data_IF_077763707768
#
_entry.id   IF_077763707768
#
_cell.length_a   1.000
_cell.length_b   1.000
_cell.length_c   1.000
_cell.angle_alpha   90.00
_cell.angle_beta   90.00
_cell.angle_gamma   90.00
#
_symmetry.space_group_name_H-M   'P 1'
#
loop_
_entity.id
_entity.type
_entity.pdbx_description
1 polymer ?
#
# COMPACT_ATOMS: atom_id res chain seq x y z
N UNK A 1 6.68 -16.79 -27.69
CA UNK A 1 6.87 -16.66 -26.61
C UNK A 1 7.15 -17.91 -25.86
N UNK A 2 6.66 -19.02 -26.22
CA UNK A 2 6.78 -20.54 -25.63
C UNK A 2 8.82 -20.31 -25.33
N UNK A 3 9.24 -20.94 -26.24
CA UNK A 3 10.87 -21.03 -26.62
C UNK A 3 11.57 -19.63 -25.56
N UNK A 4 11.23 -18.40 -25.22
CA UNK A 4 11.89 -17.57 -24.17
C UNK A 4 11.58 -18.03 -22.87
N UNK A 5 9.90 -18.06 -22.68
CA UNK A 5 10.30 -18.83 -21.43
C UNK A 5 10.66 -19.99 -20.71
N UNK A 6 10.88 -20.88 -21.82
CA UNK A 6 11.32 -22.12 -21.74
C UNK A 6 13.40 -21.76 -21.50
N UNK A 7 13.73 -21.12 -21.94
CA UNK A 7 15.34 -20.56 -21.95
C UNK A 7 15.24 -19.78 -19.97
N UNK A 8 14.33 -19.28 -19.94
CA UNK A 8 14.67 -18.27 -18.25
C UNK A 8 14.06 -19.35 -17.85
N UNK A 9 13.29 -20.50 -18.01
CA UNK A 9 13.54 -21.81 -16.72
C UNK A 9 14.65 -22.12 -17.05
N UNK A 10 14.84 -22.63 -18.26
CA UNK A 10 16.65 -23.52 -18.05
C UNK A 10 17.59 -22.13 -17.33
N UNK A 11 17.61 -20.87 -17.61
CA UNK A 11 18.63 -20.27 -16.59
C UNK A 11 18.45 -20.41 -15.18
N UNK A 12 17.04 -19.93 -14.73
CA UNK A 12 16.48 -20.42 -12.95
C UNK A 12 17.11 -21.82 -12.60
N UNK A 13 17.05 -22.61 -13.27
CA UNK A 13 17.40 -24.11 -12.90
C UNK A 13 18.96 -23.98 -12.67
N UNK A 14 19.68 -23.66 -13.85
CA UNK A 14 20.87 -23.49 -13.45
C UNK A 14 21.21 -23.01 -12.39
N UNK A 15 20.89 -21.93 -12.09
CA UNK A 15 21.24 -20.95 -11.20
C UNK A 15 20.92 -21.15 -9.74
N UNK A 16 19.89 -21.76 -9.46
CA UNK A 16 19.60 -22.92 -8.44
C UNK A 16 20.19 -24.25 -8.05
N UNK A 17 20.97 -24.59 -9.31
CA UNK A 17 22.08 -25.68 -9.01
C UNK A 17 22.97 -24.68 -8.64
N UNK A 18 23.80 -24.15 -8.84
CA UNK A 18 24.85 -22.99 -8.78
C UNK A 18 24.59 -22.97 -7.14
N UNK A 19 23.52 -22.13 -6.69
CA UNK A 19 23.31 -21.85 -5.40
C UNK A 19 23.06 -23.35 -4.50
N UNK A 20 22.37 -23.87 -4.55
CA UNK A 20 22.91 -25.58 -4.15
C UNK A 20 24.26 -26.12 -4.04
N UNK A 21 24.85 -26.06 -5.08
CA UNK A 21 26.29 -26.32 -5.13
C UNK A 21 27.03 -25.77 -3.97
N UNK A 22 26.42 -24.27 -3.83
CA UNK A 22 27.47 -23.31 -2.96
C UNK A 22 27.31 -23.95 -1.22
N UNK A 23 25.83 -23.86 -0.87
CA UNK A 23 25.03 -24.37 -0.05
C UNK A 23 25.45 -25.55 0.68
N UNK A 24 25.90 -26.89 -0.33
CA UNK A 24 26.68 -28.02 0.38
C UNK A 24 27.85 -28.04 1.06
N UNK A 25 28.51 -26.74 0.35
CA UNK A 25 30.12 -26.46 0.64
C UNK A 25 30.26 -25.22 1.89
N UNK A 26 28.74 -24.98 2.35
CA UNK A 26 29.23 -24.11 3.04
C UNK A 26 29.42 -22.77 2.62
N UNK A 27 29.52 -21.98 1.58
CA UNK A 27 29.93 -21.19 0.93
C UNK A 27 28.65 -20.37 0.88
N UNK A 28 27.17 -20.47 0.94
CA UNK A 28 26.56 -19.79 1.41
C UNK A 28 25.90 -20.10 2.63
N UNK A 29 25.90 -18.81 3.64
CA UNK A 29 25.08 -18.85 4.44
C UNK A 29 23.49 -19.22 4.47
N UNK A 30 22.94 -18.29 3.71
CA UNK A 30 21.57 -18.79 3.49
C UNK A 30 21.24 -20.07 3.47
N UNK A 31 20.30 -20.82 4.36
CA UNK A 31 19.98 -22.16 3.64
C UNK A 31 18.88 -22.70 3.33
N UNK A 32 18.13 -21.38 2.22
CA UNK A 32 17.14 -21.32 1.57
C UNK A 32 17.19 -20.20 0.51
N UNK A 33 16.54 -20.19 -0.55
CA UNK A 33 16.12 -19.42 -1.75
C UNK A 33 15.25 -18.01 -0.86
N UNK A 34 15.62 -16.86 -1.25
CA UNK A 34 14.14 -15.85 -0.62
C UNK A 34 13.05 -16.31 -1.39
N UNK A 35 13.21 -16.03 -2.87
CA UNK A 35 12.20 -16.23 -3.70
C UNK A 35 12.65 -17.41 -4.87
N UNK A 36 11.55 -17.97 -4.29
CA UNK A 36 11.05 -19.40 -5.18
C UNK A 36 10.00 -19.31 -5.93
N UNK A 37 10.19 -19.82 -7.25
CA UNK A 37 9.48 -20.06 -8.46
C UNK A 37 7.82 -20.44 -8.18
N UNK A 38 7.16 -19.83 -8.80
CA UNK A 38 6.30 -20.12 -7.95
C UNK A 38 4.96 -20.25 -9.73
N UNK A 39 3.97 -21.18 -9.54
CA UNK A 39 3.67 -21.87 -10.59
C UNK A 39 2.11 -20.48 -10.96
N UNK A 40 1.96 -20.23 -9.95
CA UNK A 40 1.04 -19.31 -10.48
C UNK A 40 0.54 -17.66 -9.23
N UNK A 41 -0.32 -17.23 -9.34
CA UNK A 41 -0.69 -15.45 -8.25
C UNK A 41 -0.74 -16.40 -6.83
N UNK A 42 -1.05 -17.54 -6.35
CA UNK A 42 -1.86 -17.74 -5.43
C UNK A 42 -0.61 -18.99 -4.65
N UNK A 43 0.33 -19.41 -5.77
CA UNK A 43 1.68 -19.93 -5.11
C UNK A 43 2.82 -19.23 -4.53
N UNK A 44 2.63 -17.71 -5.20
CA UNK A 44 3.29 -16.65 -5.64
C UNK A 44 3.28 -15.84 -4.09
N UNK A 45 1.77 -15.41 -3.80
CA UNK A 45 1.20 -14.50 -2.30
C UNK A 45 1.79 -15.73 -1.43
N UNK A 46 1.22 -16.71 -1.36
CA UNK A 46 1.99 -17.55 0.02
C UNK A 46 3.58 -17.85 0.22
N UNK A 47 4.37 -17.88 -1.08
CA UNK A 47 5.71 -17.78 -0.83
C UNK A 47 6.59 -16.64 -0.41
N UNK A 48 5.76 -15.19 -0.81
CA UNK A 48 5.84 -14.31 -0.48
C UNK A 48 5.47 -13.51 1.24
N UNK A 49 4.54 -13.68 1.26
CA UNK A 49 3.92 -13.07 2.40
C UNK A 49 2.49 -13.90 3.45
N UNK A 50 2.30 -14.77 2.15
CA UNK A 50 1.04 -15.44 2.65
C UNK A 50 1.63 -16.24 3.94
N UNK A 51 0.24 -16.99 4.74
CA UNK A 51 0.51 -17.57 5.32
C UNK A 51 0.96 -18.70 4.72
N UNK A 52 0.89 -20.20 5.39
CA UNK A 52 1.14 -21.40 4.94
C UNK A 52 -0.05 -22.25 4.64
N UNK A 53 0.09 -22.41 3.19
CA UNK A 53 -1.26 -23.13 3.30
C UNK A 53 -2.20 -22.71 2.63
N UNK A 54 -2.13 -21.32 2.50
CA UNK A 54 -3.13 -20.45 1.55
C UNK A 54 -2.89 -20.69 0.32
N UNK A 55 -2.78 -21.12 -0.46
CA UNK A 55 -2.52 -20.88 -2.31
C UNK A 55 -3.68 -21.34 -2.20
N UNK A 56 -3.90 -22.82 -1.91
CA UNK A 56 -5.12 -23.85 -2.33
C UNK A 56 -6.23 -22.64 -1.99
N UNK A 57 -6.60 -22.37 -0.91
CA UNK A 57 -7.63 -21.15 -0.69
C UNK A 57 -8.19 -19.88 -1.26
N UNK A 58 -6.74 -19.22 -1.63
CA UNK A 58 -6.89 -18.22 -2.68
C UNK A 58 -7.25 -18.56 -4.21
N UNK A 59 -6.85 -19.71 -4.56
CA UNK A 59 -7.21 -20.28 -6.13
C UNK A 59 -8.62 -20.79 -5.94
N UNK A 60 -9.72 -21.11 -5.03
CA UNK A 60 -10.88 -21.49 -4.74
C UNK A 60 -11.70 -20.12 -4.73
N UNK A 61 -11.17 -19.44 -3.93
CA UNK A 61 -11.88 -17.88 -3.93
C UNK A 61 -11.95 -17.36 -5.00
N UNK A 62 -10.54 -17.31 -5.61
CA UNK A 62 -10.53 -16.55 -7.36
C UNK A 62 -11.29 -17.35 -8.47
N UNK A 63 -11.73 -18.33 -7.89
CA UNK A 63 -12.73 -19.16 -8.81
C UNK A 63 -13.76 -18.70 -8.62
N UNK A 64 -14.72 -19.00 -7.27
CA UNK A 64 -15.94 -18.85 -7.16
C UNK A 64 -16.51 -17.53 -6.74
N UNK A 65 -15.73 -16.72 -6.49
CA UNK A 65 -15.98 -15.37 -5.73
C UNK A 65 -15.12 -14.31 -6.97
N UNK A 66 -14.37 -14.42 -7.49
CA UNK A 66 -13.30 -13.47 -8.25
C UNK A 66 -12.47 -12.67 -7.81
N UNK A 67 -11.57 -11.75 -8.21
CA UNK A 67 -10.36 -11.22 -8.11
C UNK A 67 -10.69 -9.79 -7.19
N UNK A 68 -12.27 -9.27 -7.05
CA UNK A 68 -12.09 -8.38 -6.53
C UNK A 68 -12.53 -8.38 -4.94
N UNK A 69 -13.17 -9.71 -4.74
CA UNK A 69 -13.44 -10.16 -3.32
C UNK A 69 -12.41 -10.44 -2.93
N UNK A 70 -11.73 -11.61 -3.38
CA UNK A 70 -10.29 -12.60 -2.60
C UNK A 70 -9.46 -12.03 -1.84
N UNK A 71 -9.00 -10.94 -1.73
CA UNK A 71 -8.47 -9.87 -0.71
C UNK A 71 -8.84 -9.81 0.46
N UNK A 72 -10.09 -9.48 0.46
CA UNK A 72 -10.99 -9.21 1.48
C UNK A 72 -11.40 -10.51 2.28
N UNK A 73 -11.97 -11.66 1.58
CA UNK A 73 -12.45 -13.15 1.89
C UNK A 73 -10.95 -13.55 2.77
N UNK A 74 -9.46 -13.40 1.98
CA UNK A 74 -8.30 -14.50 2.59
C UNK A 74 -8.10 -13.04 4.23
N UNK A 75 -8.35 -12.05 3.75
CA UNK A 75 -7.77 -11.85 5.08
C UNK A 75 -9.02 -11.67 6.34
N UNK A 76 -9.81 -12.40 6.20
CA UNK A 76 -11.33 -12.55 7.40
C UNK A 76 -10.45 -13.76 7.70
N UNK A 77 -10.23 -14.92 6.72
CA UNK A 77 -9.84 -16.49 6.77
C UNK A 77 -8.40 -15.93 7.81
N UNK A 78 -7.87 -15.74 7.50
CA UNK A 78 -6.35 -15.22 8.39
C UNK A 78 -6.75 -14.87 10.10
N UNK A 79 -7.96 -13.57 9.93
CA UNK A 79 -8.18 -12.87 11.02
C UNK A 79 -9.20 -13.92 11.59
N UNK A 80 -9.65 -15.08 11.41
CA UNK A 80 -10.22 -15.72 12.12
C UNK A 80 -9.69 -17.14 12.70
N UNK A 81 -8.50 -16.71 12.33
CA UNK A 81 -6.97 -18.22 12.83
C UNK A 81 -7.12 -19.10 11.98
N UNK A 82 -7.61 -19.44 10.84
CA UNK A 82 -7.58 -20.60 10.10
C UNK A 82 -5.89 -20.39 9.95
N UNK A 83 -5.30 -19.62 10.05
CA UNK A 83 -3.91 -20.32 9.32
C UNK A 83 -3.01 -20.42 10.89
N UNK A 84 -3.40 -20.15 11.48
CA UNK A 84 -2.48 -20.19 12.58
C UNK A 84 -3.12 -19.09 13.92
N UNK A 85 -2.55 -19.49 14.91
CA UNK A 85 -3.04 -18.72 16.02
C UNK A 85 -1.80 -17.48 16.31
N UNK A 86 -2.59 -15.80 16.54
CA UNK A 86 -1.71 -14.99 16.79
C UNK A 86 -2.57 -13.99 17.51
N UNK A 87 -1.75 -13.09 18.30
CA UNK A 87 -2.29 -11.88 18.39
C UNK A 87 -2.92 -10.46 17.43
N UNK A 88 -4.10 -9.92 18.13
CA UNK A 88 -4.85 -8.86 16.88
C UNK A 88 -4.02 -8.04 16.29
N UNK A 89 -2.90 -7.87 16.74
CA UNK A 89 -2.32 -6.85 15.63
C UNK A 89 -1.39 -8.13 14.43
N UNK A 90 -1.24 -8.90 14.82
CA UNK A 90 0.16 -10.05 14.35
C UNK A 90 -1.15 -10.27 12.63
N UNK A 91 -2.53 -10.93 13.75
CA UNK A 91 -3.38 -11.69 12.66
C UNK A 91 -3.85 -10.49 11.59
N UNK A 92 -3.98 -9.05 11.83
CA UNK A 92 -4.31 -7.99 11.36
C UNK A 92 -3.45 -7.38 9.85
N UNK A 93 -1.84 -7.67 10.70
CA UNK A 93 -0.93 -7.14 9.92
C UNK A 93 -0.85 -8.32 8.43
N UNK A 94 -0.66 -9.75 8.48
CA UNK A 94 -0.62 -10.60 7.97
C UNK A 94 -1.98 -10.61 7.03
N UNK A 95 -3.29 -10.23 7.91
CA UNK A 95 -4.32 -10.13 6.57
C UNK A 95 -4.36 -8.76 5.42
N UNK A 96 -3.83 -7.81 6.28
CA UNK A 96 -3.72 -6.37 5.51
C UNK A 96 -2.38 -7.18 4.42
N UNK A 97 -1.16 -7.76 4.43
CA UNK A 97 -0.17 -7.98 3.62
C UNK A 97 -0.24 -8.76 2.14
N UNK A 98 -1.36 -9.96 2.88
CA UNK A 98 -1.53 -10.92 2.23
C UNK A 98 -2.84 -10.71 0.98
N UNK A 99 -3.64 -9.86 1.87
CA UNK A 99 -4.61 -9.04 1.01
C UNK A 99 -3.97 -8.30 0.15
N UNK A 100 -3.44 -7.33 0.34
CA UNK A 100 -2.41 -6.14 -0.62
C UNK A 100 -1.77 -7.39 -1.55
N UNK A 101 -1.03 -8.29 -1.20
CA UNK A 101 -0.14 -8.97 -2.14
C UNK A 101 -1.36 -9.64 -3.59
N UNK A 102 -2.20 -9.94 -2.64
CA UNK A 102 -3.33 -10.51 -4.04
C UNK A 102 -3.80 -9.80 -4.70
N UNK A 103 -4.03 -8.43 -4.33
CA UNK A 103 -4.64 -7.06 -4.75
C UNK A 103 -3.68 -6.74 -5.87
N UNK A 104 -2.45 -6.30 -5.59
CA UNK A 104 -1.32 -5.80 -6.83
C UNK A 104 -0.99 -7.14 -7.63
N UNK A 105 -1.72 -8.00 -7.72
CA UNK A 105 -0.89 -9.36 -8.39
C UNK A 105 0.18 -9.94 -8.44
N UNK A 106 0.61 -9.64 -6.87
CA UNK A 106 2.17 -10.27 -6.49
C UNK A 106 3.34 -9.56 -6.75
N UNK A 107 2.83 -8.36 -6.31
CA UNK A 107 3.70 -7.06 -6.82
C UNK A 107 4.65 -7.35 -4.77
N UNK A 108 6.07 -7.67 -4.94
CA UNK A 108 6.72 -8.43 -3.72
C UNK A 108 7.10 -7.05 -2.57
N UNK A 109 7.72 -5.92 -3.43
CA UNK A 109 8.61 -4.62 -1.81
C UNK A 109 6.71 -4.46 -1.21
N UNK A 110 5.70 -3.72 -1.99
CA UNK A 110 4.72 -3.27 -1.45
C UNK A 110 4.28 -4.16 0.03
N UNK A 111 3.54 -5.09 -0.47
CA UNK A 111 3.00 -5.91 1.20
C UNK A 111 4.53 -6.90 1.82
N UNK A 112 5.43 -6.61 1.51
CA UNK A 112 6.61 -7.05 2.27
C UNK A 112 7.37 -5.93 3.06
N UNK A 113 7.57 -4.63 2.57
CA UNK A 113 8.77 -3.78 3.08
C UNK A 113 7.58 -2.59 2.99
N UNK A 114 6.58 -2.17 2.17
CA UNK A 114 5.61 -1.07 1.88
C UNK A 114 4.89 -0.99 3.14
N UNK A 115 4.10 -1.92 3.42
CA UNK A 115 3.68 -1.93 4.88
C UNK A 115 4.28 -3.01 6.11
N UNK A 116 5.32 -1.86 6.68
CA UNK A 116 6.00 -2.11 7.39
C UNK A 116 5.77 -2.37 8.92
N UNK A 117 4.77 -2.17 9.41
CA UNK A 117 4.11 -2.42 10.71
C UNK A 117 2.88 -1.90 10.86
N UNK A 118 2.32 -2.91 11.43
CA UNK A 118 0.59 -2.88 12.21
C UNK A 118 0.60 -2.31 13.81
N UNK A 119 0.18 -1.45 13.90
CA UNK A 119 -0.39 -1.33 15.61
C UNK A 119 -1.34 -1.34 16.33
N UNK A 120 -1.98 -1.82 16.78
CA UNK A 120 -2.78 -0.86 18.24
C UNK A 120 -2.31 0.38 19.39
N UNK A 121 -2.96 1.50 19.03
CA UNK A 121 -2.50 2.68 19.45
C UNK A 121 -3.93 3.03 20.56
N UNK A 122 -3.59 4.01 21.66
CA UNK A 122 -4.39 4.80 22.11
C UNK A 122 -5.17 6.03 21.49
N UNK A 123 -7.13 6.29 21.32
CA UNK A 123 -7.30 7.79 21.17
C UNK A 123 -7.34 8.42 22.59
N UNK A 124 -7.37 9.46 22.44
CA UNK A 124 -7.36 10.03 23.67
C UNK A 124 -8.55 9.91 24.77
N UNK A 125 -10.08 9.15 24.28
CA UNK A 125 -10.97 8.77 25.19
C UNK A 125 -10.30 7.08 25.95
N UNK A 126 -9.11 6.48 25.58
CA UNK A 126 -8.94 5.42 26.03
C UNK A 126 -9.07 4.17 25.27
N UNK A 127 -9.90 4.48 23.78
CA UNK A 127 -9.99 3.45 22.97
C UNK A 127 -8.66 3.04 21.83
N UNK A 128 -8.93 1.88 21.89
CA UNK A 128 -7.95 1.31 20.85
C UNK A 128 -8.31 1.60 19.05
N UNK A 129 -7.09 2.03 18.69
CA UNK A 129 -7.04 2.68 17.09
C UNK A 129 -6.24 1.36 16.47
N UNK A 130 -6.59 1.61 15.01
CA UNK A 130 -5.51 1.04 14.66
C UNK A 130 -4.48 1.89 13.42
N UNK A 131 -3.22 1.69 13.26
CA UNK A 131 -2.51 2.44 12.74
C UNK A 131 -1.59 1.28 12.04
N UNK A 132 -1.28 1.99 10.33
CA UNK A 132 -0.69 1.09 9.67
C UNK A 132 0.56 2.33 9.14
N UNK A 133 1.88 1.86 9.20
CA UNK A 133 3.07 2.40 8.97
C UNK A 133 3.48 2.02 7.83
N UNK A 134 3.74 3.15 6.86
CA UNK A 134 3.62 2.62 5.33
C UNK A 134 5.59 3.11 5.47
N UNK A 135 6.12 2.63 4.12
CA UNK A 135 7.73 3.09 4.03
C UNK A 135 7.60 3.17 2.45
N UNK A 136 8.89 3.73 2.19
CA UNK A 136 8.99 4.11 0.62
C UNK A 136 8.25 3.28 -0.28
N UNK A 137 9.13 1.56 -0.49
CA UNK A 137 8.28 0.14 -1.19
C UNK A 137 6.99 0.66 -1.38
N UNK A 138 6.10 1.59 -0.72
CA UNK A 138 4.55 1.23 -0.96
C UNK A 138 4.32 2.13 -2.06
N UNK A 139 5.12 2.06 -2.92
CA UNK A 139 4.85 2.78 -4.39
C UNK A 139 4.91 2.07 -5.03
N UNK A 140 5.57 0.97 -4.91
CA UNK A 140 5.32 -0.44 -5.70
C UNK A 140 3.86 -0.87 -6.11
N UNK A 141 3.23 -0.87 -5.07
CA UNK A 141 1.86 -0.84 -5.19
C UNK A 141 0.92 -0.53 -5.97
N UNK A 142 1.26 0.77 -6.72
CA UNK A 142 0.12 1.86 -7.47
C UNK A 142 -0.35 2.70 -6.32
N UNK A 143 -1.29 3.83 -7.16
CA UNK A 143 -2.00 4.74 -6.35
C UNK A 143 -3.03 3.71 -5.49
N UNK A 144 -3.70 2.94 -6.50
CA UNK A 144 -4.78 2.00 -5.94
C UNK A 144 -4.57 1.56 -5.15
N UNK A 145 -3.33 0.31 -5.04
CA UNK A 145 -3.01 -0.52 -3.82
C UNK A 145 -2.75 0.53 -2.58
N UNK A 146 -1.71 1.46 -2.55
CA UNK A 146 -1.83 2.04 -1.39
C UNK A 146 -2.95 2.52 -0.81
N UNK A 147 -4.07 2.81 -1.48
CA UNK A 147 -5.18 3.43 -0.83
C UNK A 147 -6.07 1.94 -0.53
N UNK A 148 -5.48 0.79 -1.00
CA UNK A 148 -6.39 -0.36 -0.87
C UNK A 148 -5.53 -1.31 0.54
N UNK A 149 -4.40 -0.80 0.54
CA UNK A 149 -3.72 -1.17 2.19
C UNK A 149 -4.66 -0.47 3.18
N UNK A 150 -5.17 0.86 2.85
CA UNK A 150 -5.97 1.33 4.55
C UNK A 150 -7.19 1.30 3.93
N UNK A 151 -7.89 0.72 2.89
CA UNK A 151 -9.07 -0.08 3.49
C UNK A 151 -9.41 -1.29 3.90
N UNK A 152 -8.18 -2.17 3.29
CA UNK A 152 -8.12 -3.12 4.24
C UNK A 152 -7.51 -3.14 5.59
N UNK A 153 -6.93 -2.16 6.15
CA UNK A 153 -6.51 -1.75 7.44
C UNK A 153 -8.36 -1.70 8.48
N UNK A 154 -8.69 -0.98 7.53
CA UNK A 154 -10.57 -0.28 8.32
C UNK A 154 -11.10 -2.11 8.19
N UNK A 155 -11.12 -2.74 6.63
CA UNK A 155 -11.65 -3.87 7.00
C UNK A 155 -11.38 -4.56 8.28
N UNK A 156 -9.82 -4.94 8.46
CA UNK A 156 -9.66 -6.10 9.93
C UNK A 156 -9.92 -5.17 11.00
N UNK A 157 -10.10 -3.76 11.23
CA UNK A 157 -10.18 -2.88 12.14
C UNK A 157 -11.56 -3.33 13.12
N UNK A 158 -12.51 -3.22 11.96
CA UNK A 158 -13.67 -3.52 12.02
C UNK A 158 -14.33 -5.11 12.41
N UNK A 159 -13.55 -6.00 11.84
CA UNK A 159 -13.44 -7.56 12.58
C UNK A 159 -13.61 -7.50 13.94
N UNK A 160 -12.19 -7.01 13.96
CA UNK A 160 -11.51 -7.10 15.69
C UNK A 160 -13.01 -6.34 16.61
N UNK A 161 -13.65 -5.42 16.16
CA UNK A 161 -14.17 -4.61 16.93
C UNK A 161 -13.53 -3.05 17.28
N UNK A 162 -12.33 -2.75 16.55
CA UNK A 162 -11.43 -1.33 17.18
C UNK A 162 -11.82 -0.43 16.84
N UNK A 163 -11.58 0.10 17.65
CA UNK A 163 -12.33 1.72 17.35
C UNK A 163 -11.57 2.85 16.14
N UNK A 164 -12.46 4.17 15.36
CA UNK A 164 -11.51 4.46 14.70
C UNK A 164 -10.56 5.63 15.22
N UNK A 165 -9.48 5.66 14.47
CA UNK A 165 -8.86 6.87 14.72
C UNK A 165 -9.30 8.13 14.87
N UNK A 166 -8.85 8.75 16.13
CA UNK A 166 -9.42 9.83 16.38
C UNK A 166 -7.89 11.13 16.46
N UNK A 167 -7.91 11.43 15.80
CA UNK A 167 -6.34 12.51 15.66
C UNK A 167 -7.14 13.29 17.10
N UNK A 168 -6.27 14.45 17.39
CA UNK A 168 -5.79 15.21 18.06
C UNK A 168 -5.51 17.15 16.85
N UNK A 169 -6.44 18.04 17.41
CA UNK A 169 -5.67 19.07 16.12
C UNK A 169 -3.82 19.42 15.48
N UNK A 170 -3.61 19.44 16.84
CA UNK A 170 -1.78 19.13 16.44
C UNK A 170 -1.53 17.96 15.10
N UNK A 171 -2.21 17.42 15.59
CA UNK A 171 -1.77 15.89 15.10
C UNK A 171 -2.11 16.17 13.51
N UNK A 172 -3.54 16.55 12.87
CA UNK A 172 -3.95 17.51 11.85
C UNK A 172 -2.87 17.90 11.14
N UNK A 173 -2.44 19.06 11.59
CA UNK A 173 -1.72 19.98 11.67
C UNK A 173 -0.48 19.88 11.15
N UNK A 174 0.11 18.43 11.82
CA UNK A 174 1.61 18.02 11.73
C UNK A 174 1.56 17.11 9.95
N UNK A 175 0.02 16.76 10.11
CA UNK A 175 0.89 15.83 8.40
C UNK A 175 0.26 16.84 7.35
N UNK A 176 -0.31 18.27 7.67
CA UNK A 176 -0.59 19.06 6.35
C UNK A 176 0.58 19.55 6.19
N UNK A 177 1.89 19.53 7.99
CA UNK A 177 3.09 20.36 7.13
C UNK A 177 4.01 19.35 6.94
N UNK A 178 3.76 17.84 6.96
CA UNK A 178 4.52 17.47 6.56
C UNK A 178 3.77 16.67 4.93
N UNK A 179 3.08 17.09 4.34
CA UNK A 179 2.93 16.90 2.91
C UNK A 179 3.08 18.12 2.28
N UNK A 180 2.97 19.19 2.96
CA UNK A 180 3.56 20.26 2.05
C UNK A 180 5.27 20.11 2.02
N UNK A 181 5.47 20.18 3.04
CA UNK A 181 7.29 19.90 3.18
C UNK A 181 8.13 18.83 2.00
N UNK A 182 6.84 17.42 1.94
CA UNK A 182 7.40 16.37 1.29
C UNK A 182 7.00 16.67 -0.06
N UNK A 183 6.28 17.47 -0.38
CA UNK A 183 5.57 17.57 -2.28
C UNK A 183 6.56 19.28 -2.30
N UNK A 184 7.58 19.92 -1.13
CA UNK A 184 8.43 20.69 -1.76
C UNK A 184 9.74 20.16 -2.07
N UNK A 185 10.00 19.67 -1.04
CA UNK A 185 11.61 18.52 -1.36
C UNK A 185 11.53 17.46 -2.37
N UNK A 186 10.93 16.89 -2.39
CA UNK A 186 10.82 15.59 -3.69
C UNK A 186 10.21 16.13 -4.70
N UNK A 187 9.68 17.31 -5.22
CA UNK A 187 9.38 17.16 -6.54
C UNK A 187 8.86 16.32 -7.74
N UNK A 188 8.50 15.13 -6.24
CA UNK A 188 8.29 13.94 -7.38
C UNK A 188 6.80 13.41 -7.68
N UNK A 189 6.11 14.22 -6.65
CA UNK A 189 4.38 14.16 -6.47
C UNK A 189 3.33 13.82 -7.65
N UNK A 190 2.84 12.80 -8.13
CA UNK A 190 2.09 13.22 -8.80
C UNK A 190 0.44 13.63 -9.12
N UNK A 191 0.82 13.86 -7.13
CA UNK A 191 -0.73 14.88 -6.87
C UNK A 191 -0.21 15.75 -5.53
N UNK A 192 -0.51 16.71 -5.73
CA UNK A 192 -0.16 17.77 -4.24
C UNK A 192 -1.37 18.31 -4.18
N UNK A 193 -1.93 18.02 -2.68
CA UNK A 193 -3.19 17.65 -1.99
C UNK A 193 -3.41 19.26 -1.19
N UNK A 194 -4.29 19.81 -1.39
CA UNK A 194 -4.47 20.90 -0.69
C UNK A 194 -4.51 20.92 0.78
N UNK A 195 -4.33 21.76 1.81
CA UNK A 195 -4.40 21.68 2.82
C UNK A 195 -5.79 20.99 3.48
N UNK A 196 -6.89 21.80 2.79
CA UNK A 196 -8.47 21.18 3.24
C UNK A 196 -8.78 19.73 2.92
N UNK A 197 -8.02 18.99 1.64
CA UNK A 197 -7.80 17.87 1.44
C UNK A 197 -7.15 17.00 2.53
N UNK A 198 -6.19 17.20 3.17
CA UNK A 198 -5.04 16.69 3.92
C UNK A 198 -5.96 17.08 5.36
N UNK A 199 -6.57 17.92 5.62
CA UNK A 199 -7.69 17.82 6.82
C UNK A 199 -8.75 17.04 6.71
N UNK A 200 -9.43 16.75 5.76
CA UNK A 200 -10.41 15.64 5.55
C UNK A 200 -9.84 14.46 5.78
N UNK A 201 -8.86 14.11 4.67
CA UNK A 201 -8.45 12.50 5.21
C UNK A 201 -8.27 12.38 6.66
N UNK A 202 -7.42 13.37 7.43
CA UNK A 202 -6.96 13.34 8.43
C UNK A 202 -8.37 12.99 9.95
N UNK A 203 -9.15 13.46 9.28
CA UNK A 203 -9.85 13.45 10.28
C UNK A 203 -11.29 12.69 10.60
N UNK A 204 -11.06 11.76 9.11
CA UNK A 204 -11.94 11.23 8.74
C UNK A 204 -11.78 9.63 8.24
N UNK A 205 -10.44 9.17 8.14
CA UNK A 205 -9.89 8.07 7.61
C UNK A 205 -10.00 7.59 8.95
N UNK A 206 -10.64 6.60 9.17
CA UNK A 206 -10.88 5.46 10.49
C UNK A 206 -9.97 4.59 11.07
N UNK A 207 -8.54 4.61 10.13
CA UNK A 207 -7.07 4.05 10.44
C UNK A 207 -6.79 5.16 10.25
N UNK A 208 -6.01 5.24 11.34
CA UNK A 208 -3.90 6.04 10.88
C UNK A 208 -3.45 5.84 10.05
N UNK A 209 -2.83 6.35 9.01
CA UNK A 209 -2.00 6.42 8.02
C UNK A 209 -0.84 6.83 8.75
N UNK A 210 0.06 6.10 9.00
CA UNK A 210 1.20 6.58 9.96
C UNK A 210 2.52 6.41 8.79
N UNK A 211 3.95 5.98 8.92
CA UNK A 211 4.76 5.87 7.81
C UNK A 211 6.41 5.93 8.99
N UNK A 212 6.93 5.04 8.31
CA UNK A 212 8.68 5.07 8.84
C UNK A 212 9.66 6.35 8.42
N UNK A 213 9.88 6.74 9.29
CA UNK A 213 11.21 8.15 9.09
C UNK A 213 12.40 7.89 7.43
N UNK A 214 11.55 8.10 6.93
CA UNK A 214 12.22 7.87 5.79
C UNK A 214 12.93 8.99 4.82
N UNK A 215 12.91 10.12 5.05
CA UNK A 215 13.14 11.14 4.70
C UNK A 215 14.61 11.91 5.99
N UNK A 216 15.29 12.52 5.35
CA UNK A 216 16.67 13.19 6.15
C UNK A 216 16.30 14.24 6.62
N UNK A 217 15.00 15.37 6.65
CA UNK A 217 14.42 16.24 7.12
C UNK A 217 13.71 16.24 8.00
N UNK A 218 13.30 17.36 8.65
CA UNK A 218 12.56 17.42 9.83
C UNK A 218 11.29 18.41 9.54
N UNK A 219 9.72 18.27 10.49
CA UNK A 219 8.58 19.06 10.61
C UNK A 219 9.19 20.47 11.37
N UNK A 220 9.30 21.29 11.13
CA UNK A 220 9.07 22.96 12.00
C UNK A 220 8.38 23.06 13.18
N UNK A 221 7.26 22.83 12.84
CA UNK A 221 6.02 23.77 13.79
C UNK A 221 5.71 22.40 14.58
N UNK A 222 4.80 21.64 14.19
CA UNK A 222 4.25 20.31 15.03
C UNK A 222 5.28 18.87 15.38
N UNK A 223 6.29 18.86 16.05
CA UNK A 223 7.08 18.71 16.58
C UNK A 223 6.71 17.87 18.12
N UNK A 224 7.36 16.72 18.22
CA UNK A 224 7.55 16.27 19.25
C UNK A 224 5.88 15.63 20.28
N UNK A 225 5.06 15.36 18.85
CA UNK A 225 3.57 15.15 19.31
C UNK A 225 3.57 13.13 19.99
N UNK A 226 2.90 13.40 21.15
CA UNK A 226 3.01 12.32 22.02
C UNK A 226 2.32 10.93 21.26
N UNK A 227 1.72 10.91 19.78
CA UNK A 227 1.34 9.53 19.21
C UNK A 227 2.33 10.22 17.65
N UNK A 228 3.26 10.43 17.83
CA UNK A 228 3.95 10.73 16.84
C UNK A 228 5.59 10.10 17.10
N UNK A 229 6.07 9.26 16.41
CA UNK A 229 6.95 8.45 16.91
C UNK A 229 8.22 9.44 16.47
N UNK A 230 8.06 10.09 15.69
CA UNK A 230 8.96 11.04 14.68
C UNK A 230 9.36 12.21 14.54
N UNK A 231 9.78 13.31 14.25
CA UNK A 231 9.60 14.34 13.74
C UNK A 231 10.52 14.87 12.05
N UNK A 232 10.97 13.54 11.74
CA UNK A 232 11.46 13.55 10.49
C UNK A 232 9.90 12.73 9.70
N UNK A 233 9.75 13.51 8.10
CA UNK A 233 9.08 13.52 7.08
C UNK A 233 9.17 11.93 6.88
N UNK A 234 7.60 11.08 7.12
CA UNK A 234 7.00 9.92 6.72
C UNK A 234 6.73 9.95 5.23
N UNK A 235 7.78 9.81 4.36
CA UNK A 235 7.67 9.25 2.78
C UNK A 235 6.48 8.28 2.76
N UNK A 236 6.01 7.40 2.83
CA UNK A 236 5.47 6.07 3.03
C UNK A 236 3.64 6.68 3.34
N UNK A 237 3.88 7.53 4.03
CA UNK A 237 2.87 7.96 4.75
C UNK A 237 2.42 9.19 4.02
N UNK A 238 2.96 9.99 3.50
CA UNK A 238 2.76 10.99 2.36
C UNK A 238 2.61 10.48 1.08
N UNK A 239 2.90 9.25 0.41
CA UNK A 239 2.94 8.41 -0.87
C UNK A 239 1.31 8.07 -0.28
N UNK A 240 1.05 7.24 0.42
CA UNK A 240 -0.90 6.86 0.47
C UNK A 240 -1.55 7.75 0.65
N UNK A 241 -1.16 9.07 1.25
CA UNK A 241 -2.28 9.95 1.23
C UNK A 241 -2.46 10.65 -0.18
N UNK A 242 -0.91 10.92 -0.68
CA UNK A 242 -0.78 11.74 -2.03
C UNK A 242 -1.54 10.85 -3.37
N UNK A 243 -1.17 10.49 -3.54
CA UNK A 243 -1.08 9.23 -4.88
C UNK A 243 -2.04 8.32 -4.54
N UNK A 244 -2.48 7.94 -3.87
CA UNK A 244 -3.12 6.49 -2.95
C UNK A 244 -4.42 7.58 -2.97
N UNK A 245 -4.77 8.42 -1.63
CA UNK A 245 -6.14 8.33 -1.46
C UNK A 245 -6.34 9.50 -2.24
N UNK A 246 -6.12 11.08 -1.89
CA UNK A 246 -6.32 11.70 -2.97
C UNK A 246 -6.28 11.46 -4.74
N UNK A 247 -5.37 11.03 -5.16
CA UNK A 247 -4.98 10.61 -6.58
C UNK A 247 -6.49 9.51 -6.87
N UNK A 248 -6.66 8.69 -6.02
CA UNK A 248 -7.98 7.97 -6.75
C UNK A 248 -8.82 7.32 -5.82
N UNK A 249 -9.15 8.75 -5.51
CA UNK A 249 -10.40 9.13 -4.55
C UNK A 249 -12.10 8.12 -5.67
N UNK A 250 -11.71 8.50 -6.87
CA UNK A 250 -12.96 7.72 -7.40
C UNK A 250 -13.01 6.44 -7.40
N UNK A 251 -11.49 5.49 -7.48
CA UNK A 251 -11.75 4.15 -7.24
C UNK A 251 -11.37 3.75 -5.72
N UNK A 252 -11.29 4.30 -4.67
CA UNK A 252 -11.35 4.38 -3.32
C UNK A 252 -12.81 4.43 -3.15
N UNK A 253 -13.56 4.58 -3.45
CA UNK A 253 -15.00 5.06 -3.22
C UNK A 253 -15.73 4.23 -3.76
N UNK A 254 -15.49 3.51 -5.09
CA UNK A 254 -15.77 2.43 -5.74
C UNK A 254 -15.89 1.09 -4.77
N UNK A 255 -14.17 0.87 -3.95
CA UNK A 255 -14.14 -0.20 -3.77
C UNK A 255 -14.80 -0.05 -2.13
N UNK A 256 -14.26 1.25 -1.44
CA UNK A 256 -15.11 0.72 -0.24
C UNK A 256 -16.81 0.73 -0.17
N UNK A 257 -17.60 1.55 -0.96
CA UNK A 257 -19.01 1.07 -1.37
C UNK A 257 -18.95 -0.44 -1.77
N UNK A 258 -18.28 -1.50 -2.75
CA UNK A 258 -18.41 -2.12 -2.65
C UNK A 258 -17.76 -3.68 -1.38
N UNK A 259 -17.26 -2.90 -0.75
CA UNK A 259 -16.70 -4.16 0.23
C UNK A 259 -17.71 -3.36 1.74
N UNK A 260 -18.66 -2.70 1.21
CA UNK A 260 -19.58 -2.14 2.58
C UNK A 260 -18.91 -1.25 3.59
N UNK A 261 -17.88 -0.85 3.19
CA UNK A 261 -17.32 0.22 4.43
C UNK A 261 -17.81 1.35 4.20
N UNK A 262 -17.84 2.08 5.58
CA UNK A 262 -18.54 3.48 4.83
C UNK A 262 -17.56 4.99 4.84
N UNK A 263 -17.44 4.83 3.71
CA UNK A 263 -16.03 5.99 3.42
C UNK A 263 -17.10 7.12 2.77
N UNK A 264 -17.59 7.42 3.26
CA UNK A 264 -18.78 8.95 1.89
C UNK A 264 -17.80 9.63 2.24
N UNK A 265 -17.13 9.83 3.04
CA UNK A 265 -16.45 11.35 3.34
C UNK A 265 -15.37 11.51 1.65
N UNK A 266 -14.87 10.56 1.55
CA UNK A 266 -14.26 10.66 0.15
C UNK A 266 -14.60 11.23 -1.04
N UNK A 267 -16.10 11.18 -1.19
CA UNK A 267 -16.55 12.36 -1.98
C UNK A 267 -16.19 13.94 -1.94
N UNK A 268 -15.65 14.00 -0.71
CA UNK A 268 -15.00 15.17 -0.56
C UNK A 268 -14.00 15.90 -1.34
N UNK A 269 -13.26 14.57 -1.82
CA UNK A 269 -12.03 14.62 -2.25
C UNK A 269 -11.97 14.75 -3.75
N UNK A 270 -13.26 14.10 -3.92
CA UNK A 270 -13.72 14.18 -5.69
C UNK A 270 -14.14 15.30 -6.38
N UNK A 271 -13.12 16.29 -7.03
CA UNK A 271 -13.31 17.44 -7.75
C UNK A 271 -14.46 17.22 -9.08
N UNK A 272 -15.14 17.57 -8.74
CA UNK A 272 -16.62 17.32 -10.30
C UNK A 272 -16.05 18.71 -11.00
N UNK A 273 -15.35 18.50 -12.08
CA UNK A 273 -15.43 19.64 -13.08
C UNK A 273 -17.39 19.66 -13.84
N UNK A 274 -17.50 20.74 -14.05
CA UNK A 274 -19.06 20.93 -14.61
C UNK A 274 -18.99 19.92 -16.13
N UNK A 275 -17.85 19.14 -16.40
CA UNK A 275 -17.72 18.40 -17.98
C UNK A 275 -17.49 16.92 -16.99
N UNK A 276 -17.58 16.61 -16.30
CA UNK A 276 -17.96 14.89 -15.98
C UNK A 276 -16.72 14.14 -15.92
N UNK A 277 -15.69 14.99 -16.41
CA UNK A 277 -14.23 13.98 -16.08
C UNK A 277 -13.02 14.70 -15.85
N UNK A 278 -12.50 14.68 -14.94
CA UNK A 278 -11.02 14.97 -14.28
C UNK A 278 -10.02 14.48 -15.52
N UNK A 279 -9.82 15.03 -16.54
CA UNK A 279 -8.85 14.83 -17.59
C UNK A 279 -7.51 16.04 -16.74
N UNK A 280 -7.01 15.12 -16.51
CA UNK A 280 -5.11 16.07 -16.53
C UNK A 280 -5.20 16.18 -17.95
N UNK A 281 -5.42 17.46 -18.60
CA UNK A 281 -4.60 17.75 -19.31
C UNK A 281 -3.36 18.38 -19.47
N UNK A 282 -2.80 16.82 -19.95
CA UNK A 282 -1.23 17.67 -20.03
C UNK A 282 -1.73 18.50 -20.89
N UNK A 283 -1.19 19.89 -20.96
CA UNK A 283 -1.11 20.84 -22.64
C UNK A 283 0.49 20.45 -22.71
N UNK A 284 1.29 19.35 -23.63
CA UNK A 284 2.50 19.59 -24.37
C UNK A 284 2.85 21.14 -24.07
N UNK A 285 3.82 21.70 -23.52
CA UNK A 285 4.21 22.96 -24.51
C UNK A 285 5.50 22.62 -25.73
N UNK A 286 4.77 22.79 -26.87
CA UNK A 286 4.85 22.84 -28.25
C UNK A 286 6.46 23.05 -28.66
N UNK A 287 7.05 24.15 -28.04
CA UNK A 287 7.96 24.38 -27.80
C UNK A 287 9.15 23.50 -27.57
N UNK A 288 8.51 22.97 -25.99
CA UNK A 288 9.32 21.91 -25.17
C UNK A 288 9.63 20.94 -25.71
N UNK A 289 8.45 20.46 -26.59
CA UNK A 289 8.59 18.65 -27.30
C UNK A 289 9.52 19.15 -28.50
N UNK A 290 9.42 20.32 -29.26
CA UNK A 290 10.26 20.76 -30.40
C UNK A 290 11.42 20.33 -29.98
N UNK A 291 12.15 21.08 -28.79
CA UNK A 291 13.59 21.17 -28.24
C UNK A 291 13.78 19.63 -27.80
N UNK A 292 12.85 18.86 -26.97
CA UNK A 292 13.23 17.46 -26.42
C UNK A 292 13.37 16.76 -27.45
N UNK A 293 12.56 16.61 -28.89
CA UNK A 293 12.19 14.95 -29.50
C UNK A 293 12.76 15.67 -30.76
N UNK A 294 13.27 16.70 -31.29
CA UNK A 294 13.77 17.25 -32.85
C UNK A 294 12.54 17.00 -33.48
N UNK A 295 11.16 17.08 -33.12
CA UNK A 295 10.18 17.39 -34.39
C UNK A 295 9.70 15.64 -34.28
N UNK A 296 9.90 14.65 -33.54
CA UNK A 296 9.58 13.92 -33.98
C UNK A 296 7.71 13.38 -33.02
N UNK A 297 7.10 12.98 -33.32
CA UNK A 297 5.78 12.65 -32.52
C UNK A 297 6.18 11.34 -31.27
N UNK A 298 5.60 11.80 -29.83
CA UNK A 298 5.71 11.26 -28.94
C UNK A 298 3.75 10.66 -28.98
N UNK A 299 4.07 9.50 -28.91
CA UNK A 299 2.61 8.54 -28.74
C UNK A 299 2.88 8.46 -27.41
N UNK A 300 1.68 9.22 -26.64
CA UNK A 300 1.82 8.90 -24.97
C UNK A 300 0.82 7.82 -25.28
N UNK A 301 0.71 6.30 -24.33
CA UNK A 301 0.29 5.59 -24.25
C UNK A 301 -0.37 5.46 -22.47
#
# INVERSE_FOLDING_TARGET
MRPYFDAIHAEVSRAYGVAGAAREKMLDPEPRVEILEAPDLAARVEGLVGPKDVAKRIREILKDKGKAAAPFEIAKEIMEGKYGAGDKERLMEQGVRTGLALFTEGVVSAPLEGVSRVRHLKNPDGSDYLALYFSGPIRGAGGTGQAFAVILGDYCRRFFGVAEFRPLEDEVERYVEELNLYAIRTRAGQYVPTEGEVRLIVRNCPVCVDGEPTEEYEVSVHKNLQRVETNRVRGGMCLVMTEGICLKAPKVLKITKKAGLDWAWVEGLIKTTKQGAQRIEIKPNEKYMEELVGGRPIFAF
#
